data_IF_373711997215
#
_entry.id   IF_373711997215
#
_cell.length_a   1.000
_cell.length_b   1.000
_cell.length_c   1.000
_cell.angle_alpha   90.00
_cell.angle_beta   90.00
_cell.angle_gamma   90.00
#
_symmetry.space_group_name_H-M   'P 1'
#
loop_
_entity.id
_entity.type
_entity.pdbx_description
1 polymer ?
#
# COMPACT_ATOMS: atom_id res chain seq x y z
N UNK A 1 13.75 17.51 22.25
CA UNK A 1 13.12 17.83 20.86
C UNK A 1 13.83 16.88 20.01
N UNK A 2 15.14 17.04 19.91
CA UNK A 2 16.08 15.72 19.40
C UNK A 2 15.77 14.33 19.42
N UNK A 3 15.82 14.17 20.57
CA UNK A 3 14.77 12.80 20.33
C UNK A 3 13.46 12.17 20.31
N UNK A 4 12.80 13.12 19.86
CA UNK A 4 11.20 12.86 19.27
C UNK A 4 11.46 13.12 18.01
N UNK A 5 12.39 13.61 17.03
CA UNK A 5 12.51 13.40 15.48
C UNK A 5 13.15 12.04 15.59
N UNK A 6 14.14 11.94 16.36
CA UNK A 6 14.80 10.57 16.01
C UNK A 6 13.73 9.70 16.19
N UNK A 7 12.99 9.49 17.17
CA UNK A 7 11.87 7.85 16.96
C UNK A 7 11.07 8.19 15.83
N UNK A 8 10.40 9.78 15.57
CA UNK A 8 9.94 9.87 14.37
C UNK A 8 10.37 9.63 13.48
N UNK A 9 11.32 9.82 12.80
CA UNK A 9 12.21 9.43 11.58
C UNK A 9 12.86 8.06 11.25
N UNK A 10 13.04 7.25 12.82
CA UNK A 10 13.08 5.47 12.71
C UNK A 10 11.62 5.16 12.56
N UNK A 11 10.56 5.24 13.22
CA UNK A 11 9.70 4.54 12.92
C UNK A 11 9.13 5.19 11.50
N UNK A 12 9.50 6.31 10.76
CA UNK A 12 9.07 6.34 9.25
C UNK A 12 9.69 5.64 8.36
N UNK A 13 11.05 5.31 8.72
CA UNK A 13 12.39 3.99 7.86
C UNK A 13 11.48 2.63 8.34
N UNK A 14 11.73 2.63 9.56
CA UNK A 14 10.55 1.22 9.54
C UNK A 14 9.12 1.36 8.71
N UNK A 15 8.23 2.01 8.43
CA UNK A 15 7.26 2.11 8.06
C UNK A 15 7.70 1.71 6.59
N UNK A 16 9.06 2.43 6.46
CA UNK A 16 9.48 2.25 4.28
C UNK A 16 9.97 0.43 4.23
N UNK A 17 10.49 0.26 5.27
CA UNK A 17 11.09 -1.14 5.32
C UNK A 17 9.79 -2.13 5.35
N UNK A 18 8.77 -1.69 6.17
CA UNK A 18 7.37 -3.15 6.50
C UNK A 18 6.62 -2.50 5.29
N UNK A 19 6.94 -2.37 4.29
CA UNK A 19 5.96 -1.55 3.09
C UNK A 19 6.54 -1.98 1.53
N UNK A 20 7.11 -3.59 2.02
CA UNK A 20 8.06 -3.86 0.72
C UNK A 20 6.68 -4.33 -0.68
N UNK A 21 5.55 -3.98 -0.28
CA UNK A 21 4.18 -3.94 -1.43
C UNK A 21 4.11 -3.28 -1.77
N UNK A 22 3.93 -2.29 -3.05
CA UNK A 22 2.57 -1.23 -3.31
C UNK A 22 1.67 -2.18 -4.14
N UNK A 23 0.20 -2.48 -4.22
CA UNK A 23 -0.74 -2.60 -4.61
C UNK A 23 -1.57 -1.73 -5.23
N UNK A 24 -1.46 -2.48 -6.76
CA UNK A 24 -2.52 -1.39 -7.46
C UNK A 24 -4.06 -2.22 -7.73
N UNK A 25 -4.99 -1.63 -7.13
CA UNK A 25 -6.35 -2.37 -7.41
C UNK A 25 -7.13 -1.49 -8.73
N UNK A 26 -7.32 -2.06 -9.48
CA UNK A 26 -8.88 -1.65 -10.63
C UNK A 26 -9.77 -2.11 -9.77
N UNK A 27 -10.54 -1.25 -9.58
CA UNK A 27 -12.07 -1.55 -8.98
C UNK A 27 -13.26 -1.37 -9.53
N UNK A 28 -14.28 -2.17 -9.89
CA UNK A 28 -15.38 -1.70 -10.28
C UNK A 28 -16.35 -1.56 -9.52
N UNK A 29 -17.95 -0.66 -9.73
CA UNK A 29 -18.54 -0.16 -8.49
C UNK A 29 -20.05 -1.45 -9.30
N UNK A 30 -20.71 -2.41 -8.88
CA UNK A 30 -21.59 -3.07 -8.74
C UNK A 30 -22.46 -2.62 -8.50
N UNK A 31 -23.79 -2.66 -8.61
CA UNK A 31 -25.15 -2.80 -8.01
C UNK A 31 -25.79 -3.21 -8.21
N UNK A 32 -25.54 -4.68 -7.20
CA UNK A 32 -26.87 -5.90 -6.91
C UNK A 32 -28.17 -5.44 -7.05
N UNK A 33 -28.83 -6.51 -7.34
CA UNK A 33 -30.43 -6.46 -7.57
C UNK A 33 -31.33 -5.97 -6.51
N UNK A 34 -30.72 -6.24 -5.19
CA UNK A 34 -31.39 -5.54 -4.21
C UNK A 34 -31.10 -3.68 -4.21
N UNK A 35 -29.84 -3.37 -4.94
CA UNK A 35 -30.20 -1.98 -4.94
C UNK A 35 -28.69 -1.76 -4.10
N UNK A 36 -27.98 -2.81 -3.55
CA UNK A 36 -26.89 -2.36 -2.50
C UNK A 36 -25.47 -1.97 -3.92
N UNK A 37 -24.58 -0.91 -3.83
CA UNK A 37 -23.43 -0.92 -4.17
C UNK A 37 -22.44 -1.37 -3.53
N UNK A 38 -21.75 -2.68 -4.19
CA UNK A 38 -20.85 -3.20 -4.27
C UNK A 38 -19.65 -3.16 -5.04
N UNK A 39 -18.12 -3.13 -3.82
CA UNK A 39 -16.81 -2.61 -5.27
C UNK A 39 -17.03 -3.98 -5.60
N UNK A 40 -15.92 -4.57 -6.56
CA UNK A 40 -15.73 -5.88 -6.78
C UNK A 40 -13.93 -5.61 -7.32
N UNK A 41 -12.92 -6.09 -7.16
CA UNK A 41 -11.70 -6.47 -7.70
C UNK A 41 -11.24 -6.72 -8.78
N UNK A 42 -11.32 -6.36 -9.94
CA UNK A 42 -11.27 -6.15 -11.60
C UNK A 42 -9.99 -6.75 -11.53
N UNK A 43 -9.28 -6.44 -11.15
CA UNK A 43 -7.63 -6.49 -11.13
C UNK A 43 -6.73 -6.02 -10.42
N UNK A 44 -5.58 -6.89 -9.76
CA UNK A 44 -4.59 -5.92 -8.53
C UNK A 44 -3.46 -6.45 -8.99
N UNK A 45 -2.52 -5.48 -9.59
CA UNK A 45 -1.00 -5.55 -9.83
C UNK A 45 0.00 -5.23 -8.05
N UNK A 46 0.69 -6.08 -7.36
CA UNK A 46 1.56 -6.12 -6.39
C UNK A 46 2.48 -5.68 -7.04
N UNK A 47 3.77 -4.64 -6.74
CA UNK A 47 4.67 -4.49 -7.55
C UNK A 47 5.71 -4.94 -6.09
N UNK A 48 6.71 -5.66 -6.01
CA UNK A 48 7.63 -5.99 -4.80
C UNK A 48 9.09 -4.44 -5.24
N UNK A 49 8.92 -3.68 -4.08
CA UNK A 49 10.28 -3.06 -3.63
C UNK A 49 11.14 -3.99 -4.26
N UNK A 50 11.69 -4.29 -4.96
CA UNK A 50 12.90 -4.92 -5.69
C UNK A 50 14.19 -4.60 -5.06
N UNK A 51 14.93 -4.72 -3.99
CA UNK A 51 16.09 -4.49 -3.03
C UNK A 51 17.27 -4.46 -3.86
N UNK A 52 17.24 -5.25 -5.19
CA UNK A 52 18.49 -5.24 -5.81
C UNK A 52 18.77 -4.03 -7.05
N UNK A 53 19.45 -3.22 -6.05
CA UNK A 53 20.38 -1.99 -6.03
C UNK A 53 21.35 -2.18 -6.83
N UNK A 54 21.50 -2.24 -8.08
CA UNK A 54 22.88 -2.46 -8.83
C UNK A 54 23.71 -1.53 -8.52
N UNK A 55 24.66 -1.80 -7.37
CA UNK A 55 26.62 -0.88 -7.23
C UNK A 55 26.65 -0.24 -8.39
#
# INVERSE_FOLDING_TARGET
MREAIIKYADFLIQQLEETPQVNIQIRSLKRLANGKLVTEVLEELTFEQNSASPR
#
